data_IF_116269446898
#
_entry.id   IF_116269446898
#
_cell.length_a   1.000
_cell.length_b   1.000
_cell.length_c   1.000
_cell.angle_alpha   90.00
_cell.angle_beta   90.00
_cell.angle_gamma   90.00
#
_symmetry.space_group_name_H-M   'P 1'
#
loop_
_entity.id
_entity.type
_entity.pdbx_description
1 polymer ?
#
# COMPACT_ATOMS: atom_id res chain seq x y z
N UNK A 1 2.99 17.75 -0.28
CA UNK A 1 2.06 16.91 -0.95
C UNK A 1 0.82 17.19 -1.14
N UNK A 2 0.04 17.77 -1.62
CA UNK A 2 -1.38 17.84 -1.64
C UNK A 2 -2.53 17.42 -1.11
N UNK A 3 -3.22 17.45 -0.08
CA UNK A 3 -4.41 16.82 0.97
C UNK A 3 -5.03 17.57 0.70
N UNK A 4 -6.42 17.08 1.58
CA UNK A 4 -7.93 17.46 1.59
C UNK A 4 -8.00 17.84 3.40
N UNK A 5 -6.54 17.43 4.26
CA UNK A 5 -6.63 17.63 5.40
C UNK A 5 -6.58 19.72 5.48
N UNK A 6 -6.88 19.67 6.72
CA UNK A 6 -6.82 21.06 7.57
C UNK A 6 -5.47 22.26 6.68
N UNK A 7 -4.36 21.06 7.02
CA UNK A 7 -3.18 22.26 6.58
C UNK A 7 -3.34 22.02 4.82
N UNK A 8 -3.93 21.25 4.07
CA UNK A 8 -4.10 21.12 2.45
C UNK A 8 -3.09 20.38 1.56
N UNK A 9 -1.93 20.49 2.65
CA UNK A 9 -0.98 19.67 2.20
C UNK A 9 -0.42 18.81 3.24
N UNK A 10 0.36 18.00 3.06
CA UNK A 10 0.78 16.51 3.96
C UNK A 10 2.45 16.61 3.73
N UNK A 11 3.19 16.32 4.79
CA UNK A 11 4.66 15.75 4.68
C UNK A 11 4.74 14.37 5.34
N UNK A 12 3.38 13.46 5.92
CA UNK A 12 3.70 12.71 6.46
C UNK A 12 2.33 11.66 6.07
N UNK A 13 3.11 10.45 5.07
CA UNK A 13 2.53 9.83 4.23
C UNK A 13 3.05 8.43 4.29
N UNK A 14 1.99 7.51 3.66
CA UNK A 14 1.53 6.33 4.30
C UNK A 14 1.68 5.39 3.38
N UNK A 15 2.39 3.94 3.36
CA UNK A 15 2.38 3.42 1.70
C UNK A 15 1.07 2.60 2.24
N UNK A 16 0.20 1.89 1.62
CA UNK A 16 -0.80 0.46 1.67
C UNK A 16 -1.47 0.86 0.52
N UNK A 17 -1.71 -0.94 0.29
CA UNK A 17 -2.09 -1.79 -0.86
C UNK A 17 -3.93 -1.27 -0.55
N UNK A 18 -4.89 -0.93 -1.61
CA UNK A 18 -5.94 -1.05 -1.33
C UNK A 18 -6.97 -1.63 -2.81
N UNK A 19 -8.17 -1.68 -2.53
CA UNK A 19 -8.32 -2.42 -4.45
C UNK A 19 -9.12 -1.36 -4.87
N UNK A 20 -8.51 -0.60 -5.74
CA UNK A 20 -8.93 0.70 -6.55
C UNK A 20 -8.79 1.91 -6.16
N UNK A 21 -7.62 2.08 -5.51
CA UNK A 21 -6.93 2.98 -4.77
C UNK A 21 -5.43 2.98 -4.98
N UNK A 22 -5.09 4.44 -5.20
CA UNK A 22 -3.49 4.51 -5.54
C UNK A 22 -3.06 4.50 -4.34
N UNK A 23 -1.29 3.94 -4.41
CA UNK A 23 -0.59 3.33 -2.76
C UNK A 23 -0.06 4.35 -2.17
N UNK A 24 -0.65 5.78 -2.15
CA UNK A 24 0.19 6.62 -1.02
C UNK A 24 -1.20 6.96 -0.67
N UNK A 25 -0.93 7.61 0.84
CA UNK A 25 -1.98 7.98 1.38
C UNK A 25 -1.54 9.05 2.44
N UNK A 26 -2.24 9.64 2.73
CA UNK A 26 -1.86 11.14 4.08
C UNK A 26 -1.85 10.55 5.47
N UNK A 27 -0.91 10.26 5.95
CA UNK A 27 -0.89 9.90 7.42
C UNK A 27 -1.73 10.36 8.30
N UNK A 28 -2.27 11.86 7.87
CA UNK A 28 -2.68 12.48 9.42
C UNK A 28 -4.15 12.36 8.94
N UNK A 29 -4.66 12.40 7.57
CA UNK A 29 -6.03 12.52 7.56
C UNK A 29 -6.66 10.88 6.97
N UNK A 30 -5.95 10.56 6.51
CA UNK A 30 -6.37 9.07 5.68
C UNK A 30 -6.51 9.39 4.36
N UNK A 31 -6.66 10.63 3.94
CA UNK A 31 -7.24 10.39 2.36
C UNK A 31 -6.34 10.02 1.25
N UNK A 32 -6.55 9.40 0.24
CA UNK A 32 -5.99 8.98 -1.12
C UNK A 32 -5.46 10.12 -1.72
N UNK A 33 -4.01 9.52 -1.96
CA UNK A 33 -3.04 10.96 -2.62
C UNK A 33 -2.54 10.24 -4.02
N UNK A 34 -2.52 11.67 -5.22
CA UNK A 34 -1.90 11.41 -6.40
C UNK A 34 -0.67 11.35 -6.24
N UNK A 35 -0.29 9.76 -6.84
CA UNK A 35 1.73 9.97 -6.98
C UNK A 35 1.62 10.93 -8.05
N UNK A 36 2.57 12.23 -7.60
CA UNK A 36 3.51 13.17 -8.66
C UNK A 36 4.48 13.65 -8.51
N UNK A 37 5.39 12.99 -7.30
CA UNK A 37 6.44 13.48 -6.70
C UNK A 37 7.67 12.36 -6.98
N UNK A 38 6.82 10.99 -7.24
CA UNK A 38 8.09 10.46 -7.94
C UNK A 38 8.56 9.68 -8.75
N UNK A 39 9.64 9.07 -9.38
CA UNK A 39 10.31 8.88 -10.96
C UNK A 39 9.18 7.95 -11.43
N UNK A 40 8.66 7.59 -12.65
CA UNK A 40 7.61 7.08 -13.42
C UNK A 40 8.46 5.95 -13.22
N UNK A 41 9.36 5.28 -13.16
CA UNK A 41 9.78 4.25 -12.89
C UNK A 41 9.34 3.43 -11.54
N UNK A 42 9.39 3.94 -10.43
CA UNK A 42 8.61 3.84 -9.25
C UNK A 42 7.37 3.91 -9.15
N UNK A 43 6.18 4.61 -10.10
CA UNK A 43 5.26 5.05 -9.41
C UNK A 43 4.81 3.60 -10.57
N UNK A 44 5.14 3.42 -11.51
CA UNK A 44 5.00 2.00 -12.15
C UNK A 44 4.98 1.25 -11.61
N UNK A 45 5.96 0.82 -10.69
CA UNK A 45 6.04 -0.77 -9.40
C UNK A 45 5.42 -0.39 -8.47
N UNK A 46 4.97 0.52 -8.16
CA UNK A 46 3.73 1.00 -7.32
C UNK A 46 2.52 0.72 -7.76
N UNK A 47 2.10 0.75 -8.99
CA UNK A 47 1.08 0.53 -9.75
C UNK A 47 0.41 -1.25 -9.79
N UNK A 48 1.50 -1.48 -10.20
CA UNK A 48 1.81 -2.89 -10.08
C UNK A 48 1.21 -3.58 -8.77
N UNK A 49 2.38 -3.27 -7.92
CA UNK A 49 2.32 -3.69 -6.59
C UNK A 49 0.73 -3.57 -6.24
N UNK A 50 0.23 -2.51 -6.44
CA UNK A 50 -1.36 -2.19 -5.61
C UNK A 50 -1.76 -3.09 -6.35
N UNK A 51 -2.17 -3.54 -7.84
CA UNK A 51 -2.92 -4.03 -8.93
C UNK A 51 -2.77 -5.50 -8.26
N UNK A 52 -2.09 -6.30 -7.59
CA UNK A 52 -1.81 -7.28 -6.94
C UNK A 52 -2.72 -7.11 -5.65
N UNK A 53 -2.94 -6.28 -5.16
CA UNK A 53 -3.74 -6.52 -3.55
C UNK A 53 -4.53 -7.32 -3.71
N UNK A 54 -4.58 -8.55 -3.13
CA UNK A 54 -6.02 -9.45 -2.73
C UNK A 54 -6.00 -10.26 -3.75
N UNK A 55 -4.65 -10.21 -4.20
CA UNK A 55 -4.58 -11.34 -5.16
C UNK A 55 -4.58 -13.14 -4.55
N UNK A 56 -4.39 -13.23 -3.05
CA UNK A 56 -4.51 -14.40 -2.05
C UNK A 56 -6.03 -14.64 -1.55
N UNK A 57 -6.69 -13.79 -2.52
CA UNK A 57 -8.09 -14.03 -1.69
C UNK A 57 -8.98 -14.75 -2.91
N UNK A 58 -9.26 -16.19 -2.85
CA UNK A 58 -10.40 -16.24 -3.97
C UNK A 58 -12.05 -15.45 -3.51
N UNK A 59 -12.61 -14.51 -4.70
CA UNK A 59 -12.96 -13.81 -4.31
C UNK A 59 -14.69 -14.18 -4.85
N UNK A 60 -14.89 -15.20 -5.55
CA UNK A 60 -15.68 -15.73 -5.80
C UNK A 60 -16.46 -16.81 -4.88
N UNK A 61 -15.43 -17.29 -4.05
CA UNK A 61 -15.73 -18.16 -3.26
C UNK A 61 -15.32 -17.75 -1.75
N UNK A 62 -15.37 -16.15 -1.37
CA UNK A 62 -14.70 -15.67 -0.51
C UNK A 62 -14.28 -16.33 0.73
N UNK A 63 -12.59 -17.21 0.35
CA UNK A 63 -12.14 -17.95 0.58
C UNK A 63 -10.43 -17.36 0.74
N UNK A 64 -9.30 -17.55 1.54
CA UNK A 64 -8.36 -17.48 1.05
C UNK A 64 -8.01 -18.47 0.61
N UNK A 65 -7.12 -18.47 -0.62
CA UNK A 65 -6.36 -19.02 -1.56
C UNK A 65 -5.29 -20.23 -0.59
N UNK A 66 -4.96 -21.44 -1.22
CA UNK A 66 -4.00 -22.50 0.07
C UNK A 66 -2.75 -21.73 -0.01
N UNK A 67 -2.45 -20.84 -0.69
CA UNK A 67 -0.75 -20.11 -0.35
C UNK A 67 -1.27 -18.84 -0.31
N UNK A 68 -2.38 -18.56 0.30
CA UNK A 68 -2.89 -16.72 0.36
C UNK A 68 -1.72 -16.34 1.33
N UNK A 69 -1.23 -16.81 2.96
CA UNK A 69 -0.62 -16.12 3.56
C UNK A 69 0.65 -16.19 3.11
N UNK A 70 1.58 -16.79 2.57
CA UNK A 70 2.90 -16.56 1.84
C UNK A 70 1.98 -15.43 0.49
N UNK A 71 1.26 -15.49 -0.33
CA UNK A 71 1.58 -14.33 -1.23
C UNK A 71 1.37 -13.12 -0.56
N UNK A 72 0.51 -12.79 0.51
CA UNK A 72 0.71 -11.87 1.66
C UNK A 72 1.94 -11.30 2.21
N UNK A 73 2.67 -12.27 2.83
CA UNK A 73 3.83 -11.83 3.02
C UNK A 73 4.69 -11.36 1.81
N UNK A 74 5.14 -12.07 0.84
CA UNK A 74 5.58 -11.28 -0.46
C UNK A 74 4.97 -9.96 -0.50
N UNK A 75 3.68 -9.48 -0.94
CA UNK A 75 3.32 -8.25 -0.80
C UNK A 75 3.57 -7.54 0.11
N UNK A 76 3.65 -8.21 1.57
CA UNK A 76 4.29 -6.93 2.05
C UNK A 76 5.67 -6.66 1.66
N UNK A 77 6.69 -7.41 1.86
CA UNK A 77 8.32 -7.66 1.59
C UNK A 77 8.02 -6.77 0.36
N UNK A 78 7.49 -6.67 -0.58
CA UNK A 78 7.42 -5.93 -1.67
C UNK A 78 6.77 -4.66 -1.68
N UNK A 79 6.46 -4.49 -0.65
CA UNK A 79 5.91 -3.25 0.17
C UNK A 79 6.65 -1.99 0.60
N UNK A 80 7.14 -3.13 1.67
CA UNK A 80 8.65 -2.43 2.26
C UNK A 80 9.53 -1.84 1.76
N UNK A 81 10.29 -2.29 0.46
CA UNK A 81 11.05 -2.24 -0.52
C UNK A 81 10.53 -1.06 -1.09
N UNK A 82 9.61 -0.65 -1.55
CA UNK A 82 8.77 0.14 -2.28
C UNK A 82 9.19 1.29 -1.38
N UNK A 83 8.47 1.03 -0.32
CA UNK A 83 8.87 2.08 0.68
C UNK A 83 9.63 2.99 1.15
N UNK A 84 11.16 2.03 0.68
CA UNK A 84 12.36 2.38 1.12
C UNK A 84 12.81 3.23 -0.28
N UNK A 85 12.41 2.93 -1.15
CA UNK A 85 12.81 3.66 -2.43
C UNK A 85 11.97 4.79 -2.80
N UNK A 86 11.03 5.28 -2.13
CA UNK A 86 10.49 6.20 -1.85
C UNK A 86 10.72 7.36 -1.17
N UNK A 87 11.41 6.46 0.26
CA UNK A 87 12.03 7.51 0.67
C UNK A 87 13.36 7.96 0.29
N UNK A 88 14.02 7.11 -0.16
CA UNK A 88 15.35 7.73 -1.03
C UNK A 88 15.28 8.68 -2.19
N UNK A 89 14.00 9.09 -2.78
CA UNK A 89 13.72 9.27 -4.01
C UNK A 89 13.48 10.80 -3.50
N UNK A 90 12.43 11.05 -2.35
CA UNK A 90 12.28 11.96 -1.82
C UNK A 90 13.17 12.98 -0.37
N UNK A 91 13.94 12.11 -0.36
CA UNK A 91 15.28 12.81 0.11
C UNK A 91 15.00 13.23 1.96
N UNK A 92 14.09 12.97 2.29
CA UNK A 92 13.95 12.92 3.91
C UNK A 92 13.37 14.21 4.14
N UNK A 93 12.43 14.50 3.05
CA UNK A 93 11.76 15.71 2.73
C UNK A 93 10.09 15.68 3.94
N UNK A 94 9.92 14.09 3.71
CA UNK A 94 8.42 13.30 3.91
C UNK A 94 8.75 12.55 5.29
N UNK A 95 8.21 12.16 5.69
CA UNK A 95 8.18 11.01 6.92
C UNK A 95 6.85 10.29 6.63
N UNK A 96 7.85 8.64 5.99
CA UNK A 96 6.72 7.97 5.19
C UNK A 96 7.11 6.02 5.88
N UNK A 97 5.39 6.01 5.90
CA UNK A 97 5.47 4.42 6.95
C UNK A 97 4.62 3.95 6.04
N UNK A 98 5.64 2.16 6.08
CA UNK A 98 4.53 0.95 5.45
C UNK A 98 3.56 0.84 6.57
N UNK A 99 2.00 0.26 5.65
CA UNK A 99 1.01 -0.67 6.60
C UNK A 99 1.00 -1.73 5.43
N UNK A 100 1.29 -2.68 6.26
CA UNK A 100 1.44 -4.05 5.91
C UNK A 100 -0.26 -4.71 5.63
N UNK A 101 -0.62 -4.97 4.94
CA UNK A 101 -1.56 -5.97 4.91
C UNK A 101 -1.66 -7.18 5.58
N UNK A 102 -2.89 -7.21 6.42
CA UNK A 102 -3.89 -8.36 7.36
C UNK A 102 -4.40 -9.25 6.90
N UNK A 103 -5.47 -8.86 5.66
CA UNK A 103 -6.43 -9.25 5.29
C UNK A 103 -6.25 -11.21 5.35
N UNK A 104 -5.07 -11.49 5.00
CA UNK A 104 -5.11 -13.36 4.73
C UNK A 104 -5.06 -13.84 6.25
N UNK A 105 -4.63 -13.55 6.67
CA UNK A 105 -4.81 -14.06 8.76
C UNK A 105 -6.18 -13.40 9.00
N UNK A 106 -6.90 -12.46 9.15
CA UNK A 106 -8.40 -12.52 8.93
C UNK A 106 -9.31 -13.51 7.70
N UNK A 107 -8.74 -13.79 7.15
CA UNK A 107 -9.78 -14.65 6.67
C UNK A 107 -9.46 -16.20 7.00
N UNK A 108 -8.15 -16.22 7.63
CA UNK A 108 -7.43 -17.35 8.08
C UNK A 108 -8.46 -17.68 9.42
N UNK A 109 -8.82 -16.57 10.39
CA UNK A 109 -9.39 -16.59 11.34
C UNK A 109 -10.60 -17.10 11.06
N UNK A 110 -11.35 -16.05 10.22
CA UNK A 110 -12.47 -16.25 10.02
C UNK A 110 -13.10 -17.76 9.54
N UNK A 111 -12.11 -18.85 8.90
CA UNK A 111 -12.32 -19.83 8.28
C UNK A 111 -12.45 -20.84 9.38
N UNK A 112 -12.02 -20.99 10.65
CA UNK A 112 -11.88 -21.67 11.63
C UNK A 112 -13.54 -21.98 12.59
#
# INVERSE_FOLDING_TARGET
MECFCEQKETYELKVEGDVGADPIWCNQCGCNLDIGLISNTLTSELIEWVNRYGEWIDWDEDKLLPNGIELEEEHNKQGLTLTDNIKKELEGKYSIKFSPSAMARMYANKNH
#
